data_IF_970719682617
#
_entry.id   IF_970719682617
#
_cell.length_a   1.000
_cell.length_b   1.000
_cell.length_c   1.000
_cell.angle_alpha   90.00
_cell.angle_beta   90.00
_cell.angle_gamma   90.00
#
_symmetry.space_group_name_H-M   'P 1'
#
loop_
_entity.id
_entity.type
_entity.pdbx_description
1 polymer ?
#
# COMPACT_ATOMS: atom_id res chain seq x y z
N UNK A 1 34.85 55.77 -51.99
CA UNK A 1 34.70 54.20 -51.75
C UNK A 1 34.28 53.79 -50.84
N UNK A 2 32.75 54.18 -50.89
CA UNK A 2 31.84 53.89 -49.68
C UNK A 2 31.55 52.26 -50.29
N UNK A 3 31.55 51.44 -49.07
CA UNK A 3 30.90 49.90 -49.23
C UNK A 3 29.48 49.85 -48.73
N UNK A 4 28.65 50.45 -49.47
CA UNK A 4 27.26 49.56 -48.83
C UNK A 4 27.62 48.10 -48.53
N UNK A 5 26.97 48.44 -47.00
CA UNK A 5 26.91 47.13 -46.43
C UNK A 5 25.22 46.72 -46.85
N UNK A 6 24.95 46.10 -47.25
CA UNK A 6 23.70 44.99 -47.98
C UNK A 6 23.01 45.08 -46.46
N UNK A 7 21.79 45.78 -46.38
CA UNK A 7 20.46 45.33 -45.09
C UNK A 7 20.18 43.67 -44.84
N UNK A 8 20.19 43.18 -46.35
CA UNK A 8 20.01 41.63 -45.76
C UNK A 8 20.22 40.39 -45.32
N UNK A 9 22.16 40.98 -45.42
CA UNK A 9 22.96 39.85 -44.69
C UNK A 9 22.97 39.85 -42.81
N UNK A 10 22.34 41.39 -42.46
CA UNK A 10 22.88 41.87 -41.14
C UNK A 10 21.55 40.80 -40.46
N UNK A 11 20.37 40.97 -41.34
CA UNK A 11 18.98 40.04 -41.03
C UNK A 11 18.99 38.89 -40.86
N UNK A 12 19.34 38.01 -41.63
CA UNK A 12 20.01 36.70 -41.90
C UNK A 12 20.98 36.09 -40.80
N UNK A 13 21.85 36.79 -40.52
CA UNK A 13 23.10 36.67 -39.05
C UNK A 13 22.30 36.86 -38.16
N UNK A 14 21.35 37.54 -37.66
CA UNK A 14 20.56 37.53 -36.55
C UNK A 14 19.20 36.52 -36.74
N UNK A 15 19.13 36.47 -37.37
CA UNK A 15 18.18 35.20 -37.66
C UNK A 15 18.90 33.63 -36.78
N UNK A 16 19.85 33.36 -37.72
CA UNK A 16 20.59 32.55 -37.24
C UNK A 16 21.23 32.55 -35.81
N UNK A 17 21.43 33.36 -35.40
CA UNK A 17 22.03 33.66 -33.64
C UNK A 17 20.86 33.49 -33.14
N UNK A 18 19.84 33.55 -33.56
CA UNK A 18 18.55 33.43 -32.36
C UNK A 18 18.23 32.36 -32.66
N UNK A 19 18.70 31.20 -34.10
CA UNK A 19 17.89 29.90 -33.56
C UNK A 19 18.97 29.07 -32.88
N UNK A 20 20.39 29.89 -32.91
CA UNK A 20 21.67 29.35 -32.09
C UNK A 20 21.25 28.92 -30.57
N UNK A 21 21.02 30.58 -30.22
CA UNK A 21 20.40 30.24 -28.79
C UNK A 21 19.11 29.85 -28.31
N UNK A 22 18.42 29.94 -29.61
CA UNK A 22 16.91 28.70 -28.93
C UNK A 22 17.63 27.08 -28.41
N UNK A 23 18.60 26.43 -29.62
CA UNK A 23 19.24 25.54 -29.43
C UNK A 23 19.69 24.84 -28.60
N UNK A 24 21.15 26.13 -28.04
CA UNK A 24 21.22 26.12 -27.11
C UNK A 24 20.70 26.04 -25.64
N UNK A 25 19.49 26.66 -25.84
CA UNK A 25 18.93 26.39 -24.87
C UNK A 25 18.14 25.70 -24.37
N UNK A 26 17.63 24.99 -25.36
CA UNK A 26 16.84 23.96 -25.71
C UNK A 26 17.94 22.42 -25.08
N UNK A 27 19.06 22.22 -25.16
CA UNK A 27 20.23 21.57 -25.11
C UNK A 27 20.39 21.82 -23.58
N UNK A 28 20.52 22.88 -23.15
CA UNK A 28 20.91 23.29 -21.52
C UNK A 28 19.75 22.94 -20.62
N UNK A 29 18.49 22.86 -20.97
CA UNK A 29 17.04 22.34 -20.26
C UNK A 29 17.33 21.11 -20.18
N UNK A 30 17.59 19.95 -21.01
CA UNK A 30 17.73 18.17 -21.27
C UNK A 30 19.37 18.03 -20.45
N UNK A 31 19.21 17.98 -19.36
CA UNK A 31 19.69 17.17 -18.39
C UNK A 31 19.30 17.09 -16.94
N UNK A 32 17.97 17.14 -16.57
CA UNK A 32 17.47 16.73 -15.64
C UNK A 32 17.73 15.10 -15.49
N UNK A 33 18.85 15.18 -14.48
CA UNK A 33 19.46 13.39 -14.45
C UNK A 33 17.97 12.61 -12.95
N UNK A 34 17.83 12.12 -13.55
CA UNK A 34 16.93 10.42 -13.45
C UNK A 34 18.14 9.92 -12.77
N UNK A 35 18.26 10.07 -12.19
CA UNK A 35 18.93 9.75 -10.52
C UNK A 35 18.02 8.36 -10.96
N UNK A 36 18.85 7.05 -10.92
CA UNK A 36 17.59 5.73 -11.31
C UNK A 36 17.35 5.72 -9.76
N UNK A 37 15.43 5.90 -9.59
CA UNK A 37 15.19 5.36 -8.60
C UNK A 37 15.24 4.77 -8.63
N UNK A 38 16.25 4.03 -7.28
CA UNK A 38 16.68 2.21 -7.00
C UNK A 38 15.33 1.70 -6.89
N UNK A 39 14.79 0.86 -6.95
CA UNK A 39 13.65 0.42 -7.10
C UNK A 39 13.31 -0.40 -5.44
N UNK A 40 12.36 -0.04 -4.50
CA UNK A 40 12.32 -0.43 -3.58
C UNK A 40 12.92 -1.84 -3.68
N UNK A 41 13.85 -2.47 -2.83
CA UNK A 41 14.18 -4.03 -2.89
C UNK A 41 14.01 -3.94 -0.73
N UNK A 42 13.74 -5.07 -0.91
CA UNK A 42 13.51 -5.67 0.67
C UNK A 42 15.17 -5.97 0.92
N UNK A 43 15.41 -6.26 2.35
CA UNK A 43 16.63 -6.66 2.69
C UNK A 43 16.20 -8.09 3.28
N UNK A 44 16.98 -8.97 3.30
CA UNK A 44 16.76 -10.55 3.80
C UNK A 44 16.08 -10.75 4.98
N UNK A 45 16.26 -9.48 5.85
CA UNK A 45 15.14 -9.91 7.39
C UNK A 45 14.18 -9.66 6.98
N UNK A 46 13.80 -8.37 6.20
CA UNK A 46 12.46 -8.21 5.84
C UNK A 46 11.45 -9.02 4.98
N UNK A 47 11.97 -9.92 3.83
CA UNK A 47 12.12 -11.21 2.96
C UNK A 47 11.37 -12.00 4.20
N UNK A 48 12.30 -12.34 5.38
CA UNK A 48 12.37 -13.13 6.11
C UNK A 48 10.81 -13.19 6.87
N UNK A 49 10.73 -11.96 7.52
CA UNK A 49 9.19 -11.42 8.13
C UNK A 49 8.10 -12.15 7.23
N UNK A 50 8.36 -11.13 6.18
CA UNK A 50 7.37 -11.47 4.76
C UNK A 50 6.90 -13.15 4.81
N UNK A 51 7.94 -13.49 4.29
CA UNK A 51 7.57 -15.00 5.02
C UNK A 51 7.29 -15.66 5.77
N UNK A 52 7.20 -15.60 7.17
CA UNK A 52 6.62 -15.63 8.28
C UNK A 52 5.49 -15.26 8.46
N UNK A 53 5.08 -13.97 8.63
CA UNK A 53 3.86 -13.42 9.05
C UNK A 53 3.49 -13.20 8.16
N UNK A 54 3.64 -12.58 6.61
CA UNK A 54 2.59 -12.61 5.31
C UNK A 54 1.66 -13.85 4.63
N UNK A 55 1.24 -13.59 4.10
CA UNK A 55 0.57 -15.10 3.42
C UNK A 55 1.26 -15.94 2.26
N UNK A 56 1.89 -15.52 1.94
CA UNK A 56 3.34 -16.31 1.28
C UNK A 56 4.73 -16.60 1.10
N UNK A 57 4.94 -17.75 1.17
CA UNK A 57 6.42 -17.80 1.55
C UNK A 57 7.33 -17.10 -0.19
N UNK A 58 6.58 -16.98 -1.09
CA UNK A 58 7.24 -17.01 -2.47
C UNK A 58 7.22 -15.88 -2.42
N UNK A 59 5.62 -15.24 -2.38
CA UNK A 59 5.33 -13.38 -3.17
C UNK A 59 4.51 -12.72 -1.93
N UNK A 60 4.86 -11.30 -2.49
CA UNK A 60 3.90 -10.55 -1.28
C UNK A 60 2.75 -10.18 -1.82
N UNK A 61 2.11 -11.01 -1.43
CA UNK A 61 0.30 -10.60 -0.87
C UNK A 61 0.19 -9.24 0.12
N UNK A 62 -0.78 -8.28 -0.90
CA UNK A 62 -0.94 -6.97 -0.87
C UNK A 62 -2.15 -6.71 -1.20
N UNK A 63 -2.87 -5.39 -0.75
CA UNK A 63 -3.92 -4.61 -1.61
C UNK A 63 -2.68 -3.97 -2.47
N UNK A 64 -3.56 -3.22 -3.73
CA UNK A 64 -2.65 -2.23 -4.11
C UNK A 64 -2.23 -1.07 -3.54
N UNK A 65 -2.02 -0.48 -4.23
CA UNK A 65 -1.68 0.91 -3.50
C UNK A 65 -3.64 2.27 -4.02
N UNK A 66 -3.50 3.09 -2.66
CA UNK A 66 -4.94 3.47 -3.01
C UNK A 66 -5.86 3.15 -1.96
N UNK A 67 -7.07 4.02 -2.04
CA UNK A 67 -7.89 3.99 -1.20
C UNK A 67 -9.27 2.78 -1.03
N UNK A 68 -8.97 1.62 -0.31
CA UNK A 68 -9.83 0.32 0.16
C UNK A 68 -11.15 0.58 0.26
N UNK A 69 -12.34 0.51 0.11
CA UNK A 69 -13.45 0.87 0.95
C UNK A 69 -13.91 -0.64 1.43
N UNK A 70 -14.64 0.07 2.61
CA UNK A 70 -14.50 -1.09 3.72
C UNK A 70 -16.21 -0.78 3.90
N UNK A 71 -17.26 -1.72 3.38
CA UNK A 71 -18.82 -1.81 4.19
C UNK A 71 -18.70 -2.57 5.24
N UNK A 72 -19.47 -2.12 6.34
CA UNK A 72 -20.07 -2.12 7.59
C UNK A 72 -21.39 -2.54 7.49
N UNK A 73 -21.61 -3.74 7.41
CA UNK A 73 -23.16 -4.41 8.18
C UNK A 73 -23.70 -4.29 9.52
N UNK A 74 -22.36 -4.67 10.56
CA UNK A 74 -22.93 -4.91 12.13
C UNK A 74 -23.33 -3.74 12.42
N UNK A 75 -23.56 -2.51 12.62
CA UNK A 75 -23.84 -1.63 12.76
C UNK A 75 -22.85 -0.88 14.00
N UNK A 76 -21.48 -1.60 14.07
CA UNK A 76 -20.77 -1.27 15.19
C UNK A 76 -19.51 -0.42 14.24
N UNK A 77 -19.85 0.63 13.58
CA UNK A 77 -19.30 2.00 12.49
C UNK A 77 -18.13 2.11 13.59
N UNK A 78 -18.03 2.57 14.67
CA UNK A 78 -17.35 3.29 15.50
C UNK A 78 -15.99 2.38 15.73
N UNK A 79 -16.56 0.99 16.02
CA UNK A 79 -15.20 0.05 16.14
C UNK A 79 -14.92 -0.44 15.44
N UNK A 80 -15.29 -0.36 13.78
CA UNK A 80 -14.49 -0.77 12.69
C UNK A 80 -13.67 0.75 12.49
N UNK A 81 -14.38 1.88 12.88
CA UNK A 81 -13.51 2.87 12.35
C UNK A 81 -12.08 2.92 12.87
N UNK A 82 -12.67 2.71 14.51
CA UNK A 82 -11.38 2.89 15.37
C UNK A 82 -9.90 1.59 15.06
N UNK A 83 -10.87 0.51 14.56
CA UNK A 83 -9.83 -0.42 14.19
C UNK A 83 -8.88 -0.14 12.29
N UNK A 84 -10.01 0.63 11.90
CA UNK A 84 -9.01 1.10 10.66
C UNK A 84 -8.00 2.06 10.77
N UNK A 85 -8.84 3.17 11.64
CA UNK A 85 -7.48 3.97 12.22
C UNK A 85 -6.26 3.68 12.50
N UNK A 86 -6.44 2.80 13.48
CA UNK A 86 -5.27 1.66 14.20
C UNK A 86 -4.22 1.48 12.79
N UNK A 87 -4.86 0.46 11.98
CA UNK A 87 -4.20 -0.19 10.99
C UNK A 87 -3.73 1.00 9.80
N UNK A 88 -4.48 1.78 9.81
CA UNK A 88 -3.54 2.77 8.82
C UNK A 88 -2.33 3.40 9.20
N UNK A 89 -2.40 3.68 10.59
CA UNK A 89 -1.45 4.51 11.48
C UNK A 89 -0.31 3.70 11.65
N UNK A 90 -0.45 2.43 11.31
CA UNK A 90 0.76 0.72 11.78
C UNK A 90 0.83 0.69 10.18
N UNK A 91 0.40 1.19 9.19
CA UNK A 91 0.93 0.78 7.72
C UNK A 91 1.81 1.60 7.22
N UNK A 92 0.94 3.18 7.42
CA UNK A 92 1.68 4.32 7.66
C UNK A 92 2.23 4.63 5.48
N UNK A 93 1.63 3.87 4.94
CA UNK A 93 2.08 4.07 3.81
C UNK A 93 1.24 4.42 2.66
N UNK A 94 1.54 3.47 1.09
CA UNK A 94 0.10 3.96 0.51
C UNK A 94 -1.11 3.19 0.30
N UNK A 95 -1.53 2.63 0.93
CA UNK A 95 -3.10 1.97 1.05
C UNK A 95 -3.48 2.67 2.23
N UNK A 96 -4.93 2.90 2.23
CA UNK A 96 -5.30 3.57 3.08
C UNK A 96 -7.01 2.62 3.04
N UNK A 97 -7.30 1.95 4.11
CA UNK A 97 -8.77 1.46 4.51
C UNK A 97 -9.77 2.67 4.97
N UNK A 98 -10.85 3.00 4.55
CA UNK A 98 -12.19 3.82 4.72
C UNK A 98 -13.06 2.73 4.88
N UNK A 99 -14.04 3.30 6.12
CA UNK A 99 -15.77 2.85 5.68
C UNK A 99 -16.06 3.96 4.26
N UNK A 100 -17.20 2.48 3.88
CA UNK A 100 -17.57 3.62 2.45
C UNK A 100 -19.75 2.86 2.65
N UNK A 101 -20.10 3.71 2.49
CA UNK A 101 -21.36 3.49 2.44
C UNK A 101 -21.80 2.50 1.00
N UNK A 102 -20.83 2.21 -0.09
CA UNK A 102 -20.94 1.80 -1.34
C UNK A 102 -21.20 0.01 -0.36
N UNK A 103 -22.39 -0.62 -0.86
CA UNK A 103 -22.34 -2.26 -0.83
C UNK A 103 -21.16 -3.00 -1.42
N UNK A 104 -20.80 -2.33 -2.45
CA UNK A 104 -19.94 -3.28 -3.57
C UNK A 104 -18.25 -2.87 -3.29
N UNK A 105 -18.06 -2.30 -1.90
CA UNK A 105 -17.42 -1.99 -1.37
C UNK A 105 -16.16 -3.35 -1.53
N UNK A 106 -14.81 -3.73 -1.70
CA UNK A 106 -14.26 -4.86 -1.86
C UNK A 106 -13.87 -5.53 -0.17
N UNK A 107 -14.30 -5.07 0.84
CA UNK A 107 -14.31 -5.07 1.95
C UNK A 107 -15.85 -4.75 2.72
N UNK A 108 -16.14 -6.54 3.18
CA UNK A 108 -17.40 -6.40 3.24
C UNK A 108 -17.30 -7.18 5.04
N UNK A 109 -17.42 -6.27 5.93
CA UNK A 109 -17.97 -6.68 7.06
C UNK A 109 -19.19 -7.32 7.96
N UNK A 110 -19.74 -8.69 8.11
CA UNK A 110 -20.92 -9.03 8.15
C UNK A 110 -21.21 -9.57 10.00
N UNK A 111 -21.88 -9.41 9.96
CA UNK A 111 -22.75 -10.52 11.12
C UNK A 111 -23.25 -11.42 11.11
N UNK A 112 -22.91 -12.63 11.86
CA UNK A 112 -23.02 -14.33 11.81
C UNK A 112 -23.43 -14.69 13.32
N UNK A 113 -25.05 -15.82 13.22
CA UNK A 113 -24.66 -16.34 14.22
C UNK A 113 -24.11 -17.82 14.02
N UNK A 114 -22.41 -17.43 14.73
CA UNK A 114 -21.49 -18.58 14.86
C UNK A 114 -21.01 -18.34 16.15
N UNK A 115 -20.73 -19.71 16.60
CA UNK A 115 -19.47 -19.87 17.87
C UNK A 115 -18.30 -19.77 17.71
N UNK A 116 -17.73 -19.54 16.52
CA UNK A 116 -16.51 -18.70 16.56
C UNK A 116 -16.35 -17.36 16.69
N UNK A 117 -15.74 -17.08 17.32
CA UNK A 117 -15.44 -15.15 17.72
C UNK A 117 -15.53 -14.50 16.18
N UNK A 118 -14.74 -14.48 15.03
CA UNK A 118 -14.74 -14.21 14.20
C UNK A 118 -14.47 -15.15 12.84
N UNK A 119 -14.15 -14.74 11.52
CA UNK A 119 -13.82 -15.10 10.37
C UNK A 119 -13.14 -14.57 9.76
N UNK A 120 -12.20 -14.43 8.68
CA UNK A 120 -11.61 -13.53 7.71
C UNK A 120 -11.32 -14.75 6.57
N UNK A 121 -11.26 -13.88 5.14
CA UNK A 121 -11.50 -14.13 3.88
C UNK A 121 -10.64 -13.34 3.31
N UNK A 122 -9.65 -13.77 2.31
CA UNK A 122 -9.26 -13.03 1.47
C UNK A 122 -9.53 -13.39 0.25
N UNK A 123 -9.34 -12.92 -0.59
CA UNK A 123 -9.48 -12.79 -2.51
C UNK A 123 -8.43 -12.40 -2.84
N UNK A 124 -7.49 -13.38 -3.25
CA UNK A 124 -6.37 -12.76 -4.12
C UNK A 124 -6.41 -13.09 -5.84
N UNK A 125 -5.69 -12.46 -6.42
CA UNK A 125 -5.34 -12.99 -8.10
C UNK A 125 -4.23 -13.33 -7.98
N UNK A 126 -3.72 -14.25 -9.14
CA UNK A 126 -2.74 -14.75 -9.62
C UNK A 126 -1.52 -14.09 -9.69
N UNK A 127 -1.71 -12.52 -9.75
CA UNK A 127 -0.26 -11.82 -8.90
C UNK A 127 -0.43 -10.81 -8.14
N UNK A 128 -0.35 -12.23 -7.07
CA UNK A 128 -0.72 -11.81 -5.47
C UNK A 128 -1.22 -10.56 -4.86
N UNK A 129 -2.38 -10.28 -5.98
CA UNK A 129 -3.12 -8.85 -5.68
C UNK A 129 -4.04 -9.12 -4.66
N UNK A 130 -4.38 -8.64 -3.45
CA UNK A 130 -6.17 -8.75 -2.88
C UNK A 130 -6.69 -7.96 -3.74
N UNK A 131 -8.05 -8.49 -3.82
CA UNK A 131 -9.03 -7.70 -4.54
C UNK A 131 -10.45 -7.56 -3.69
N UNK A 132 -10.46 -8.53 -2.93
CA UNK A 132 -11.28 -8.44 -1.57
C UNK A 132 -11.40 -8.97 -0.56
N UNK A 133 -12.43 -8.75 0.59
CA UNK A 133 -11.99 -9.15 2.10
C UNK A 133 -13.60 -9.62 2.68
N UNK A 134 -13.81 -10.92 2.71
CA UNK A 134 -15.07 -10.88 3.99
C UNK A 134 -14.49 -11.12 4.80
N UNK A 135 -15.05 -10.24 6.18
CA UNK A 135 -15.29 -10.22 7.40
C UNK A 135 -16.13 -10.87 7.91
N UNK A 136 -16.53 -12.11 9.13
CA UNK A 136 -18.07 -12.57 9.99
C UNK A 136 -17.48 -12.64 11.07
N UNK A 137 -18.35 -11.45 11.73
CA UNK A 137 -18.49 -11.07 12.92
C UNK A 137 -19.53 -11.22 13.90
N UNK A 138 -19.04 -12.61 15.06
CA UNK A 138 -20.39 -13.77 15.67
C UNK A 138 -21.00 -12.72 16.37
N UNK A 139 -22.55 -12.34 16.40
CA UNK A 139 -23.55 -11.34 16.96
C UNK A 139 -22.69 -11.62 18.74
N UNK A 140 -22.18 -12.76 19.55
CA UNK A 140 -21.82 -13.05 20.93
C UNK A 140 -20.52 -11.95 21.33
N UNK A 141 -20.03 -11.61 20.11
CA UNK A 141 -18.39 -10.85 20.50
C UNK A 141 -18.54 -9.39 19.56
N UNK A 142 -19.88 -8.71 18.68
CA UNK A 142 -20.01 -7.82 18.32
C UNK A 142 -19.49 -6.59 18.25
N UNK A 143 -19.62 -7.14 20.14
CA UNK A 143 -19.58 -5.60 20.85
C UNK A 143 -17.70 -5.42 21.30
N UNK A 144 -16.93 -6.37 21.21
CA UNK A 144 -15.58 -6.69 21.61
C UNK A 144 -14.73 -5.60 20.27
N UNK A 145 -14.09 -4.71 20.78
CA UNK A 145 -13.26 -3.99 20.16
C UNK A 145 -12.26 -4.66 19.46
N UNK A 146 -11.49 -6.00 19.74
CA UNK A 146 -10.07 -6.43 19.88
C UNK A 146 -10.48 -7.35 18.87
N UNK A 147 -11.63 -7.77 18.56
CA UNK A 147 -11.99 -8.78 17.45
C UNK A 147 -12.13 -7.76 16.02
N UNK A 148 -12.32 -6.95 16.23
CA UNK A 148 -12.31 -5.65 14.59
C UNK A 148 -10.98 -5.12 14.55
N UNK A 149 -10.28 -4.76 15.94
CA UNK A 149 -8.90 -5.11 15.77
C UNK A 149 -7.67 -6.42 14.55
N UNK A 150 -8.07 -7.32 15.23
CA UNK A 150 -7.47 -8.33 14.78
C UNK A 150 -8.14 -9.01 13.48
N UNK A 151 -9.45 -9.45 13.55
CA UNK A 151 -9.72 -9.23 12.07
C UNK A 151 -9.41 -8.47 10.78
N UNK A 152 -8.87 -7.25 10.87
CA UNK A 152 -8.70 -6.19 10.09
C UNK A 152 -7.25 -6.70 9.92
N UNK A 153 -6.67 -6.31 11.08
CA UNK A 153 -5.35 -7.36 10.91
C UNK A 153 -5.22 -8.07 9.43
N UNK A 154 -6.03 -9.59 9.73
CA UNK A 154 -5.72 -10.54 8.36
C UNK A 154 -6.30 -9.55 7.02
N UNK A 155 -7.27 -8.59 7.59
CA UNK A 155 -7.62 -8.05 5.88
C UNK A 155 -5.96 -7.01 5.73
N UNK A 156 -5.48 -6.31 6.29
CA UNK A 156 -3.99 -5.92 5.76
C UNK A 156 -3.39 -6.77 4.83
N UNK A 157 -3.59 -7.91 5.03
CA UNK A 157 -2.62 -9.17 4.48
C UNK A 157 -1.51 -9.77 5.30
N UNK A 158 -1.79 -9.23 6.86
CA UNK A 158 -1.13 -10.25 8.08
C UNK A 158 -1.70 -11.35 7.90
N UNK A 159 -0.75 -12.39 8.59
CA UNK A 159 -1.41 -14.16 8.94
C UNK A 159 -1.29 -13.86 10.16
N UNK A 160 -2.69 -13.38 11.02
CA UNK A 160 -2.47 -13.48 12.39
C UNK A 160 -2.67 -14.47 13.24
N UNK A 161 -2.80 -15.86 11.97
CA UNK A 161 -1.81 -17.59 12.65
C UNK A 161 -0.96 -17.73 12.80
N UNK A 162 0.06 -17.38 12.33
CA UNK A 162 1.35 -17.37 12.11
C UNK A 162 1.66 -16.51 13.06
N UNK A 163 1.40 -15.11 14.00
CA UNK A 163 2.01 -14.44 14.86
C UNK A 163 0.88 -14.92 15.93
N UNK A 164 -0.12 -15.70 16.53
CA UNK A 164 -0.47 -16.71 17.41
C UNK A 164 0.43 -17.43 17.33
N UNK A 165 0.53 -18.60 16.78
CA UNK A 165 1.58 -19.76 16.62
C UNK A 165 2.92 -19.49 17.75
N UNK A 166 3.35 -18.05 17.21
CA UNK A 166 4.76 -17.89 17.71
C UNK A 166 4.50 -16.77 19.24
N UNK A 167 3.34 -16.12 19.35
CA UNK A 167 2.99 -15.42 20.39
C UNK A 167 1.91 -15.95 21.13
N UNK A 168 1.29 -16.95 20.83
CA UNK A 168 -0.07 -17.18 21.23
C UNK A 168 -1.07 -16.56 21.46
N UNK A 169 -1.53 -15.82 23.00
CA UNK A 169 -3.19 -14.66 22.35
C UNK A 169 -2.65 -13.57 21.53
N UNK A 170 -3.31 -12.56 20.84
CA UNK A 170 -2.82 -11.88 19.44
C UNK A 170 -3.44 -10.76 20.86
N UNK A 171 -2.67 -9.95 21.12
CA UNK A 171 -3.06 -8.63 21.84
C UNK A 171 -2.13 -7.69 21.32
N UNK A 172 -2.58 -6.57 19.98
CA UNK A 172 -1.93 -5.95 19.07
C UNK A 172 -1.93 -4.50 20.16
N UNK A 173 -2.38 -4.40 21.36
CA UNK A 173 -1.73 -3.14 22.26
C UNK A 173 -0.36 -4.04 22.67
N UNK A 174 0.23 -4.89 22.43
CA UNK A 174 1.51 -5.24 23.21
C UNK A 174 2.39 -5.14 22.23
N UNK A 175 3.49 -3.82 23.28
CA UNK A 175 4.36 -3.48 22.24
C UNK A 175 5.04 -4.33 20.99
N UNK A 176 5.22 -5.65 21.70
CA UNK A 176 6.43 -6.34 20.60
C UNK A 176 5.20 -6.57 19.41
N UNK A 177 4.41 -7.15 20.01
CA UNK A 177 3.85 -7.65 18.67
C UNK A 177 2.94 -6.49 17.92
N UNK A 178 2.62 -5.61 18.45
CA UNK A 178 2.67 -4.22 17.15
C UNK A 178 3.85 -3.68 16.64
N UNK A 179 5.24 -3.97 17.17
CA UNK A 179 6.08 -3.56 16.50
C UNK A 179 6.42 -4.08 15.10
N UNK A 180 6.27 -5.78 15.75
CA UNK A 180 6.12 -6.72 14.57
C UNK A 180 5.16 -6.36 13.47
N UNK A 181 4.23 -5.76 13.98
CA UNK A 181 3.68 -6.07 13.00
C UNK A 181 3.24 -4.89 11.80
N UNK A 182 4.31 -3.31 12.73
CA UNK A 182 4.34 -2.89 11.84
C UNK A 182 5.77 -2.97 10.95
N UNK A 183 6.63 -3.75 11.21
CA UNK A 183 7.66 -3.89 10.65
C UNK A 183 7.06 -4.85 9.15
N UNK A 184 6.74 -5.79 9.50
CA UNK A 184 5.84 -6.92 8.20
C UNK A 184 5.10 -5.65 7.42
N UNK A 185 4.46 -5.00 8.04
CA UNK A 185 3.10 -4.33 7.02
C UNK A 185 4.26 -3.07 6.08
N UNK A 186 5.24 -2.16 7.05
CA UNK A 186 6.02 -1.65 6.00
C UNK A 186 6.38 -2.20 5.23
N UNK A 187 6.90 -3.14 5.44
CA UNK A 187 8.01 -3.98 4.31
C UNK A 187 7.19 -4.47 2.97
N UNK A 188 5.98 -5.15 3.68
CA UNK A 188 5.00 -5.33 2.52
C UNK A 188 4.69 -4.63 1.87
N UNK A 189 3.97 -2.86 1.90
CA UNK A 189 3.30 -1.75 1.52
C UNK A 189 4.82 -1.08 0.67
N UNK A 190 5.72 -1.57 1.01
CA UNK A 190 7.18 -1.06 0.30
C UNK A 190 7.47 -1.23 -1.17
N UNK A 191 6.89 -2.60 -1.72
CA UNK A 191 7.15 -3.78 -3.01
C UNK A 191 5.97 -3.23 -3.27
N UNK A 192 5.60 -3.66 -5.27
CA UNK A 192 4.38 -4.08 -5.30
C UNK A 192 3.52 -5.68 -5.24
N UNK A 193 2.63 -6.17 -4.93
CA UNK A 193 2.09 -7.29 -5.25
C UNK A 193 2.89 -8.20 -6.22
N UNK A 194 2.86 -9.43 -5.84
CA UNK A 194 3.78 -10.07 -6.69
C UNK A 194 5.15 -10.56 -6.59
N UNK A 195 5.61 -8.97 -5.63
CA UNK A 195 6.80 -9.07 -5.23
C UNK A 195 7.85 -10.24 -4.58
N UNK A 196 8.56 -10.85 -5.24
CA UNK A 196 9.43 -11.99 -5.21
C UNK A 196 10.07 -12.13 -3.72
N UNK A 197 9.83 -12.88 -2.92
CA UNK A 197 10.79 -12.69 -1.51
C UNK A 197 11.87 -14.13 -1.49
N UNK A 198 12.05 -14.85 -2.79
CA UNK A 198 13.39 -15.39 -3.09
C UNK A 198 14.11 -14.01 -3.47
N UNK A 199 15.51 -14.89 -3.41
CA UNK A 199 16.57 -13.87 -3.17
C UNK A 199 17.37 -14.34 -4.77
#
# INVERSE_FOLDING_TARGET
MVTQRNPGTARILLQILIAVWICVAFLLSGCGGNLPISAPHLTAEEKALLRRYGRSEERVVRWPDGNIGVYDTTGQRELVQAALDYWNAVIGGPVMFRLSDNPEAPVKINLIDSPYAARTQLYTDSSSQIYGATVEISLRHSQNPEIYVITIADVTGLNTLAISEDYGYIDFEEPAIRDLARRVLRAMYRVPPGYPLED
#
